data_IF_794935542028
#
_entry.id   IF_794935542028
#
_cell.length_a   1.000
_cell.length_b   1.000
_cell.length_c   1.000
_cell.angle_alpha   90.00
_cell.angle_beta   90.00
_cell.angle_gamma   90.00
#
_symmetry.space_group_name_H-M   'P 1'
#
loop_
_entity.id
_entity.type
_entity.pdbx_description
1 polymer ?
#
# COMPACT_ATOMS: atom_id res chain seq x y z
N UNK A 1 7.60 14.75 18.42
CA UNK A 1 8.36 14.45 17.03
C UNK A 1 7.02 13.66 16.37
N UNK A 2 6.28 14.07 15.09
CA UNK A 2 5.40 13.56 14.31
C UNK A 2 5.75 12.19 14.01
N UNK A 3 4.63 10.88 14.18
CA UNK A 3 4.70 9.95 13.61
C UNK A 3 4.35 10.28 12.46
N UNK A 4 5.44 8.86 11.43
CA UNK A 4 4.65 8.45 9.95
C UNK A 4 3.65 8.36 9.87
N UNK A 5 2.81 8.80 8.74
CA UNK A 5 1.82 8.13 8.16
C UNK A 5 1.58 6.75 7.40
N UNK A 6 1.38 5.86 7.44
CA UNK A 6 1.78 4.71 6.81
C UNK A 6 -0.02 4.01 6.76
N UNK A 7 -0.36 3.95 5.32
CA UNK A 7 -1.67 3.66 4.66
C UNK A 7 -1.48 2.09 4.19
N UNK A 8 -2.14 0.93 4.84
CA UNK A 8 -1.87 -0.12 4.41
C UNK A 8 -3.48 -0.33 3.73
N UNK A 9 -3.09 -1.23 2.90
CA UNK A 9 -4.39 -1.67 1.75
C UNK A 9 -4.40 -3.29 1.77
N UNK A 10 -5.22 -3.52 2.32
CA UNK A 10 -5.43 -5.17 2.23
C UNK A 10 -7.00 -5.56 1.98
N UNK A 11 -7.45 -6.16 1.27
CA UNK A 11 -9.52 -6.76 1.40
C UNK A 11 -9.34 -7.95 2.65
N UNK A 12 -8.25 -8.36 3.03
CA UNK A 12 -8.42 -9.08 4.13
C UNK A 12 -8.18 -8.55 5.16
N UNK A 13 -9.55 -8.37 6.19
CA UNK A 13 -9.43 -7.63 7.51
C UNK A 13 -8.52 -8.40 8.27
N UNK A 14 -8.41 -9.16 8.14
CA UNK A 14 -7.13 -9.62 9.69
C UNK A 14 -5.76 -9.29 9.25
N UNK A 15 -5.55 -9.98 7.80
CA UNK A 15 -4.28 -9.25 7.60
C UNK A 15 -3.98 -8.00 7.64
N UNK A 16 -4.77 -7.22 7.51
CA UNK A 16 -4.62 -5.38 7.64
C UNK A 16 -4.68 -4.83 9.13
N UNK A 17 -5.29 -6.30 10.12
CA UNK A 17 -5.30 -5.60 11.65
C UNK A 17 -3.80 -6.19 11.99
N UNK A 18 -3.62 -7.06 11.69
CA UNK A 18 -1.84 -7.90 12.24
C UNK A 18 -0.79 -6.63 11.65
N UNK A 19 -0.84 -5.99 10.37
CA UNK A 19 -0.04 -5.29 9.78
C UNK A 19 0.07 -3.86 10.49
N UNK A 20 -1.62 -3.81 10.88
CA UNK A 20 -1.82 -2.52 11.29
C UNK A 20 -1.06 -2.53 12.83
N UNK A 21 -1.33 -3.56 13.72
CA UNK A 21 -0.98 -3.65 15.27
C UNK A 21 0.36 -4.00 15.17
N UNK A 22 1.26 -4.71 14.33
CA UNK A 22 3.04 -3.85 14.08
C UNK A 22 3.52 -2.84 13.84
N UNK A 23 2.31 -2.25 13.06
CA UNK A 23 3.26 -0.99 12.52
C UNK A 23 2.94 0.18 13.85
N UNK A 24 1.58 0.28 14.60
CA UNK A 24 1.64 0.87 15.83
C UNK A 24 1.80 0.50 16.75
N UNK A 25 2.83 -0.28 17.15
CA UNK A 25 3.70 -0.70 18.34
C UNK A 25 5.13 0.22 17.82
N UNK A 26 5.57 -0.10 16.43
CA UNK A 26 6.82 0.38 15.52
C UNK A 26 6.63 1.70 16.18
N UNK A 27 5.44 2.47 16.24
CA UNK A 27 5.64 4.11 16.12
C UNK A 27 5.14 4.86 15.31
N UNK A 28 4.52 3.89 14.10
CA UNK A 28 4.28 4.51 13.07
C UNK A 28 2.70 4.97 13.49
N UNK A 29 1.82 5.82 12.58
CA UNK A 29 0.47 5.89 12.85
C UNK A 29 0.07 5.19 11.66
N UNK A 30 -0.84 4.82 11.55
CA UNK A 30 -1.72 4.22 10.10
C UNK A 30 -3.24 4.02 10.04
N UNK A 31 -2.92 4.64 8.83
CA UNK A 31 -4.26 4.44 8.45
C UNK A 31 -4.75 3.11 7.84
N UNK A 32 -5.71 2.63 7.38
CA UNK A 32 -6.11 1.70 6.55
C UNK A 32 -7.25 1.81 5.35
N UNK A 33 -7.54 0.89 4.22
CA UNK A 33 -8.33 0.88 3.16
C UNK A 33 -8.22 -0.60 2.33
N UNK A 34 -9.71 -0.87 2.66
CA UNK A 34 -9.85 -2.52 2.23
C UNK A 34 -10.07 -2.54 0.95
N UNK A 35 -9.72 -1.80 -0.25
CA UNK A 35 -9.73 -2.09 -1.57
C UNK A 35 -8.81 -0.88 -1.97
N UNK A 36 -8.96 -0.97 -3.80
CA UNK A 36 -7.89 -0.34 -4.17
C UNK A 36 -8.51 0.96 -4.56
N UNK A 37 -9.67 1.18 -4.61
CA UNK A 37 -11.01 2.55 -5.09
C UNK A 37 -10.46 3.39 -3.54
N UNK A 38 -10.90 2.45 -2.52
CA UNK A 38 -10.83 3.32 -1.35
C UNK A 38 -9.40 3.43 -1.01
N UNK A 39 -8.78 3.18 -1.33
CA UNK A 39 -7.33 3.39 -0.95
C UNK A 39 -5.93 4.67 -1.83
N UNK A 40 -6.68 4.71 -3.26
CA UNK A 40 -6.52 5.77 -4.25
C UNK A 40 -7.61 6.98 -3.47
N UNK A 41 -8.58 6.86 -3.05
CA UNK A 41 -9.30 8.21 -1.89
C UNK A 41 -8.50 8.50 -1.03
N UNK A 42 -8.36 7.52 -0.29
CA UNK A 42 -7.53 7.62 0.80
C UNK A 42 -6.27 8.58 1.18
N UNK A 43 -5.84 7.85 -0.33
CA UNK A 43 -4.39 8.76 -0.32
C UNK A 43 -4.61 10.03 -0.47
N UNK A 44 -5.52 10.60 -1.43
CA UNK A 44 -5.50 11.78 -2.13
C UNK A 44 -6.26 12.53 -0.93
N UNK A 45 -7.11 12.20 -0.47
CA UNK A 45 -7.39 12.88 1.36
C UNK A 45 -7.08 13.24 2.19
N UNK A 46 -5.58 12.55 2.25
CA UNK A 46 -4.98 12.63 3.55
C UNK A 46 -3.59 13.18 3.01
N UNK A 47 -2.45 13.81 3.41
CA UNK A 47 -1.30 14.73 3.39
C UNK A 47 -0.41 13.90 4.28
N UNK A 48 0.82 13.75 3.26
CA UNK A 48 1.71 13.52 4.40
C UNK A 48 1.88 11.47 4.73
N UNK A 49 1.44 10.75 3.45
CA UNK A 49 1.58 9.77 3.85
C UNK A 49 2.74 9.25 3.39
N UNK A 50 3.57 8.65 3.91
CA UNK A 50 4.59 8.83 4.11
C UNK A 50 5.06 6.80 2.81
N UNK A 51 4.35 6.20 3.32
CA UNK A 51 4.79 5.15 2.71
C UNK A 51 3.47 4.35 2.59
N UNK A 52 3.05 3.41 1.63
CA UNK A 52 2.12 2.55 1.37
C UNK A 52 2.73 1.24 1.43
N UNK A 53 1.78 0.38 2.02
CA UNK A 53 1.96 -1.08 2.20
C UNK A 53 0.34 -1.54 1.67
N UNK A 54 0.99 -2.21 0.41
CA UNK A 54 0.00 -2.94 -0.61
C UNK A 54 -0.23 -3.98 -0.96
N UNK A 55 -1.42 -4.86 -0.65
CA UNK A 55 -1.72 -5.88 -1.34
C UNK A 55 -2.14 -6.35 -2.49
N UNK A 56 -1.20 -7.11 -3.82
CA UNK A 56 -1.02 -7.21 -5.03
C UNK A 56 -2.94 -7.20 -5.43
N UNK A 57 -3.45 -8.84 -3.98
CA UNK A 57 -4.33 -9.70 -4.96
C UNK A 57 -5.67 -9.07 -4.41
N UNK A 58 -6.31 -7.96 -5.16
CA UNK A 58 -7.55 -7.67 -4.58
C UNK A 58 -8.47 -7.15 -5.35
N UNK A 59 -9.98 -7.48 -5.42
CA UNK A 59 -11.02 -7.58 -5.87
C UNK A 59 -11.04 -6.37 -6.68
N UNK A 60 -11.90 -6.26 -7.79
CA UNK A 60 -12.29 -4.50 -8.72
C UNK A 60 -10.80 -4.08 -8.83
N UNK A 61 -10.01 -2.83 -7.63
CA UNK A 61 -8.94 -2.52 -8.59
C UNK A 61 -8.12 -3.35 -7.72
N UNK A 62 -6.83 -4.24 -8.72
CA UNK A 62 -5.97 -4.91 -7.63
C UNK A 62 -4.49 -3.90 -7.89
N UNK A 63 -3.51 -4.45 -6.92
CA UNK A 63 -2.55 -3.29 -6.60
C UNK A 63 -1.36 -2.54 -7.35
N UNK A 64 -1.50 -3.23 -8.63
CA UNK A 64 -0.67 -2.27 -10.02
C UNK A 64 -1.49 -1.44 -9.87
N UNK A 65 -2.53 -1.79 -10.46
CA UNK A 65 -3.73 -0.08 -10.67
C UNK A 65 -3.48 0.58 -10.02
N UNK A 66 -3.86 0.28 -8.67
CA UNK A 66 -3.54 1.72 -7.86
C UNK A 66 -2.30 2.15 -7.41
N UNK A 67 -1.06 1.17 -7.56
CA UNK A 67 0.05 1.75 -8.28
C UNK A 67 0.65 2.96 -8.54
N UNK A 68 -0.14 2.35 -10.35
CA UNK A 68 -0.24 3.28 -11.58
C UNK A 68 -1.17 4.69 -11.23
N UNK A 69 -2.24 4.46 -10.22
CA UNK A 69 -3.39 5.20 -10.82
C UNK A 69 -2.17 6.88 -9.18
N UNK A 70 -1.12 6.13 -8.12
CA UNK A 70 -0.78 6.97 -7.15
C UNK A 70 0.70 7.61 -8.05
N UNK A 71 1.26 6.60 -9.15
CA UNK A 71 2.63 7.07 -9.76
C UNK A 71 2.56 8.47 -10.44
N UNK A 72 1.04 8.51 -11.29
CA UNK A 72 0.81 9.92 -11.97
C UNK A 72 0.86 10.86 -11.59
N UNK A 73 0.60 11.31 -9.46
CA UNK A 73 0.67 12.03 -9.34
C UNK A 73 1.73 12.07 -8.33
N UNK A 74 2.52 11.05 -7.59
CA UNK A 74 3.16 10.78 -6.38
C UNK A 74 4.07 10.11 -6.83
N UNK A 75 5.25 10.10 -5.98
CA UNK A 75 6.57 9.47 -5.60
C UNK A 75 6.66 8.47 -4.62
N UNK A 76 5.63 8.91 -3.79
CA UNK A 76 5.86 8.44 -2.77
C UNK A 76 5.89 6.46 -3.10
N UNK A 77 6.62 6.04 -1.56
CA UNK A 77 7.56 4.78 -1.29
C UNK A 77 6.28 3.63 -0.98
N UNK A 78 6.10 2.67 -2.31
CA UNK A 78 5.05 1.51 -1.94
C UNK A 78 5.90 0.52 -1.93
N UNK A 79 5.21 -0.33 -1.11
CA UNK A 79 5.89 -1.63 -0.45
C UNK A 79 4.53 -2.86 -1.24
N UNK A 80 4.40 -3.61 -2.16
CA UNK A 80 3.69 -4.57 -2.63
C UNK A 80 3.89 -6.00 -1.85
N UNK A 81 3.01 -6.56 -1.43
CA UNK A 81 2.30 -7.68 -0.74
C UNK A 81 2.36 -8.90 -1.62
N UNK A 82 2.34 -9.90 -1.50
CA UNK A 82 1.32 -10.71 -2.06
C UNK A 82 1.83 -12.23 -1.81
N UNK A 83 1.13 -13.07 -1.65
CA UNK A 83 1.05 -14.29 -0.99
C UNK A 83 1.77 -15.07 -2.36
N UNK A 84 1.91 -14.84 -3.09
CA UNK A 84 2.52 -15.47 -4.56
C UNK A 84 4.05 -14.74 -4.92
N UNK A 85 5.04 -14.77 -4.29
CA UNK A 85 6.33 -14.18 -4.47
C UNK A 85 6.72 -14.99 -6.27
N UNK A 86 6.17 -14.55 -7.67
CA UNK A 86 6.59 -14.65 -8.46
C UNK A 86 7.71 -13.85 -9.00
N UNK A 87 8.97 -14.17 -9.76
CA UNK A 87 9.72 -13.57 -10.13
C UNK A 87 9.38 -12.28 -11.13
N UNK A 88 8.35 -12.68 -11.88
CA UNK A 88 7.80 -12.01 -12.85
C UNK A 88 6.65 -10.89 -12.83
N UNK A 89 6.23 -10.98 -11.28
CA UNK A 89 5.88 -9.96 -10.55
C UNK A 89 6.70 -9.21 -9.84
N UNK A 90 7.30 -9.36 -9.63
CA UNK A 90 8.69 -8.24 -8.95
C UNK A 90 9.05 -7.24 -9.81
N UNK A 91 9.41 -7.97 -11.19
CA UNK A 91 9.97 -7.14 -12.42
C UNK A 91 8.87 -6.05 -12.68
N UNK A 92 7.52 -6.47 -12.95
CA UNK A 92 6.57 -5.38 -13.14
C UNK A 92 6.34 -4.53 -12.18
N UNK A 93 6.75 -4.87 -10.90
CA UNK A 93 6.85 -3.63 -9.64
C UNK A 93 7.79 -2.52 -10.04
N UNK A 94 9.09 -3.23 -10.20
CA UNK A 94 9.95 -2.05 -10.23
C UNK A 94 9.54 -1.39 -12.02
N UNK A 95 8.79 -1.80 -12.82
CA UNK A 95 8.22 -1.51 -14.08
C UNK A 95 7.24 0.11 -13.29
N UNK A 96 6.70 -0.44 -12.48
CA UNK A 96 6.07 0.39 -12.40
C UNK A 96 5.94 1.34 -10.98
N UNK A 97 7.32 1.38 -10.55
CA UNK A 97 8.13 2.60 -10.07
C UNK A 97 7.49 2.35 -8.45
N UNK A 98 7.56 0.25 -7.99
CA UNK A 98 7.31 -0.19 -7.03
C UNK A 98 8.95 0.13 -6.24
N UNK A 99 8.74 0.72 -4.95
CA UNK A 99 10.34 0.86 -4.64
C UNK A 99 10.78 -0.55 -3.75
N UNK A 100 9.61 -1.46 -3.14
CA UNK A 100 10.39 -3.01 -2.74
C UNK A 100 8.94 -3.49 -2.91
N UNK A 101 9.48 -5.13 -3.25
CA UNK A 101 8.40 -6.11 -3.38
C UNK A 101 8.50 -7.36 -2.70
#
# INVERSE_FOLDING_TARGET
MEKLKILVVDDESRMRKLVKDFLVKAGYDVIEAGDGEQAVDTFYAQKDIALIILDVMMPKMDGWQVCREIRQNSKVPIIMLTAKSEERDELLGFDLGVDEY
#
